data_IF_183821434329
#
_entry.id   IF_183821434329
#
_cell.length_a   1.000
_cell.length_b   1.000
_cell.length_c   1.000
_cell.angle_alpha   90.00
_cell.angle_beta   90.00
_cell.angle_gamma   90.00
#
_symmetry.space_group_name_H-M   'P 1'
#
loop_
_entity.id
_entity.type
_entity.pdbx_description
1 polymer ?
#
# COMPACT_ATOMS: atom_id res chain seq x y z
N UNK A 1 4.18 -18.29 -35.18
CA UNK A 1 4.95 -17.70 -34.75
C UNK A 1 4.08 -16.14 -34.11
N UNK A 2 3.99 -16.38 -32.73
CA UNK A 2 3.89 -15.12 -31.73
C UNK A 2 2.40 -14.73 -31.90
N UNK A 3 1.71 -15.00 -31.01
CA UNK A 3 0.32 -15.07 -30.41
C UNK A 3 0.28 -13.70 -29.67
N UNK A 4 1.11 -13.14 -29.04
CA UNK A 4 2.29 -11.87 -28.68
C UNK A 4 1.51 -10.43 -29.49
N UNK A 5 0.63 -10.13 -29.78
CA UNK A 5 0.01 -9.45 -30.61
C UNK A 5 -1.58 -8.40 -30.30
N UNK A 6 -2.42 -9.47 -29.03
CA UNK A 6 -3.48 -8.59 -28.88
C UNK A 6 -3.34 -8.36 -27.33
N UNK A 7 -3.23 -7.09 -27.11
CA UNK A 7 -3.79 -6.28 -25.63
C UNK A 7 -5.17 -7.27 -25.40
N UNK A 8 -4.99 -7.33 -24.07
CA UNK A 8 -6.69 -8.06 -23.33
C UNK A 8 -7.62 -6.78 -23.81
N UNK A 9 -9.25 -7.17 -23.45
CA UNK A 9 -10.11 -6.11 -24.22
C UNK A 9 -10.26 -5.21 -23.79
N UNK A 10 -9.58 -4.89 -22.43
CA UNK A 10 -9.41 -3.03 -21.52
C UNK A 10 -8.80 -2.54 -22.09
N UNK A 11 -7.85 -2.34 -22.93
CA UNK A 11 -6.59 -1.75 -23.26
C UNK A 11 -6.80 -1.82 -24.99
N UNK A 12 -7.84 -2.24 -25.67
CA UNK A 12 -7.96 -2.10 -26.99
C UNK A 12 -8.41 -0.84 -27.87
N UNK A 13 -8.86 -0.24 -26.39
CA UNK A 13 -9.11 1.26 -26.66
C UNK A 13 -8.05 2.62 -26.65
N UNK A 14 -7.10 2.21 -26.64
CA UNK A 14 -5.30 2.56 -26.11
C UNK A 14 -4.71 2.64 -27.58
N UNK A 15 -4.99 1.47 -28.82
CA UNK A 15 -4.19 1.60 -29.62
C UNK A 15 -5.00 3.02 -30.96
N UNK A 16 -3.86 3.66 -31.02
CA UNK A 16 -3.82 5.09 -31.88
C UNK A 16 -4.68 5.79 -31.34
N UNK A 17 -4.55 6.56 -29.48
CA UNK A 17 -5.29 7.06 -28.78
C UNK A 17 -3.94 7.74 -29.04
N UNK A 18 -3.72 9.27 -28.98
CA UNK A 18 -2.40 10.27 -29.33
C UNK A 18 -2.44 10.76 -27.63
N UNK A 19 -3.73 10.66 -26.60
CA UNK A 19 -3.83 11.21 -25.35
C UNK A 19 -2.77 9.67 -24.62
N UNK A 20 -2.32 8.86 -24.67
CA UNK A 20 -1.99 7.76 -23.69
C UNK A 20 -0.46 8.81 -23.22
N UNK A 21 -0.33 8.66 -22.27
CA UNK A 21 0.44 9.86 -21.09
C UNK A 21 2.22 9.10 -21.64
N UNK A 22 2.96 10.29 -21.53
CA UNK A 22 4.50 9.87 -22.02
C UNK A 22 5.13 8.57 -21.34
N UNK A 23 4.55 8.02 -20.48
CA UNK A 23 4.42 6.88 -19.80
C UNK A 23 3.68 5.65 -19.62
N UNK A 24 3.87 5.12 -20.39
CA UNK A 24 2.26 4.21 -20.44
C UNK A 24 2.81 2.35 -19.90
N UNK A 25 2.81 2.06 -18.78
CA UNK A 25 3.23 0.65 -18.20
C UNK A 25 2.60 -0.56 -19.48
N UNK A 26 2.91 -1.16 -20.35
CA UNK A 26 2.18 -2.13 -21.25
C UNK A 26 1.98 -3.32 -20.48
N UNK A 27 2.40 -3.88 -19.27
CA UNK A 27 2.56 -5.19 -18.41
C UNK A 27 1.61 -4.58 -17.44
N UNK A 28 -0.01 -5.17 -17.37
CA UNK A 28 -1.09 -5.03 -16.79
C UNK A 28 -0.83 -5.36 -15.25
N UNK A 29 0.32 -6.59 -15.04
CA UNK A 29 0.57 -7.58 -13.70
C UNK A 29 1.82 -6.16 -13.07
N UNK A 30 2.56 -5.58 -13.83
CA UNK A 30 3.28 -4.63 -13.38
C UNK A 30 2.84 -3.51 -12.45
N UNK A 31 1.57 -3.62 -13.22
CA UNK A 31 0.67 -1.88 -12.66
C UNK A 31 -0.28 -2.13 -12.10
N UNK A 32 -0.39 -3.38 -11.58
CA UNK A 32 -0.91 -4.33 -10.65
C UNK A 32 -0.37 -3.79 -9.29
N UNK A 33 0.80 -4.43 -9.36
CA UNK A 33 2.25 -4.58 -8.35
C UNK A 33 2.23 -3.09 -7.50
N UNK A 34 2.50 -2.00 -8.71
CA UNK A 34 2.44 -0.58 -8.56
C UNK A 34 1.32 -0.14 -7.75
N UNK A 35 0.05 -0.76 -8.26
CA UNK A 35 -1.14 -0.17 -7.32
C UNK A 35 -1.16 -1.44 -5.92
N UNK A 36 -0.76 -1.80 -5.97
CA UNK A 36 -0.53 -2.63 -4.79
C UNK A 36 0.45 -2.18 -3.29
N UNK A 37 1.70 -1.58 -4.39
CA UNK A 37 2.60 -0.72 -3.06
C UNK A 37 2.44 0.17 -2.63
N UNK A 38 1.58 1.27 -3.94
CA UNK A 38 1.16 2.63 -3.08
C UNK A 38 -0.23 2.16 -2.34
N UNK A 39 -1.04 1.49 -2.52
CA UNK A 39 -1.92 1.21 -2.09
C UNK A 39 -1.69 0.32 -0.06
N UNK A 40 -0.85 -0.39 -0.20
CA UNK A 40 -0.23 -0.58 1.20
C UNK A 40 0.73 0.65 1.45
N UNK A 41 1.26 1.53 1.02
CA UNK A 41 2.05 2.21 1.78
C UNK A 41 1.17 3.20 1.98
N UNK A 42 0.10 3.89 1.32
CA UNK A 42 -1.01 4.84 2.07
C UNK A 42 -1.75 4.23 3.09
N UNK A 43 -2.24 3.21 3.24
CA UNK A 43 -2.80 2.55 4.26
C UNK A 43 -1.67 2.24 5.84
N UNK A 44 -0.70 1.68 5.46
CA UNK A 44 0.48 1.66 6.84
C UNK A 44 1.15 3.60 6.96
N UNK A 45 1.07 4.34 6.13
CA UNK A 45 1.82 5.90 6.38
C UNK A 45 0.47 6.44 7.05
N UNK A 46 -0.86 6.11 6.89
CA UNK A 46 -2.13 7.27 7.83
C UNK A 46 -1.99 5.65 9.26
N UNK A 47 -1.72 4.73 8.60
CA UNK A 47 -2.03 3.90 10.12
C UNK A 47 -1.29 3.69 11.12
N UNK A 48 -0.04 3.73 10.88
CA UNK A 48 1.11 3.79 11.19
C UNK A 48 1.11 5.34 11.84
N UNK A 49 1.27 5.97 10.93
CA UNK A 49 1.45 7.43 11.50
C UNK A 49 0.60 7.91 12.60
N UNK A 50 -0.87 7.38 12.71
CA UNK A 50 -1.94 8.11 14.03
C UNK A 50 -1.64 7.26 15.25
N UNK A 51 -0.78 6.03 14.91
CA UNK A 51 -0.36 5.37 16.15
C UNK A 51 0.92 5.98 16.70
N UNK A 52 2.10 6.46 15.99
CA UNK A 52 3.04 7.40 16.48
C UNK A 52 2.52 8.34 16.86
N UNK A 53 1.49 9.39 16.52
CA UNK A 53 0.87 10.21 16.93
C UNK A 53 0.09 10.11 18.77
N UNK A 54 -0.54 8.85 18.31
CA UNK A 54 -1.05 8.66 19.58
C UNK A 54 -0.05 8.35 20.92
N UNK A 55 1.20 7.61 20.31
CA UNK A 55 2.21 7.07 21.26
C UNK A 55 2.97 8.10 21.72
N UNK A 56 3.41 8.56 21.07
CA UNK A 56 4.30 10.24 21.00
C UNK A 56 3.74 11.18 21.60
N UNK A 57 2.53 11.60 21.43
CA UNK A 57 1.55 12.68 21.71
C UNK A 57 1.46 12.92 23.21
N UNK A 58 2.13 12.09 23.68
CA UNK A 58 1.88 11.83 25.66
C UNK A 58 0.37 11.96 25.90
N UNK A 59 -0.69 12.03 25.31
CA UNK A 59 -2.02 11.80 26.15
C UNK A 59 -3.09 12.93 25.66
N UNK A 60 -2.25 13.86 24.88
CA UNK A 60 -2.97 15.14 24.44
C UNK A 60 -2.90 15.02 22.59
N UNK A 61 -1.91 14.67 22.09
CA UNK A 61 -2.25 14.36 20.69
C UNK A 61 -2.86 12.96 20.48
N UNK A 62 -4.17 12.80 20.39
CA UNK A 62 -4.97 11.67 19.63
C UNK A 62 -5.51 10.92 20.81
N UNK A 63 -6.18 10.31 20.04
CA UNK A 63 -7.14 8.95 21.09
C UNK A 63 -7.13 7.96 20.54
N UNK A 64 -7.28 6.69 21.26
CA UNK A 64 -7.63 5.51 20.55
C UNK A 64 -8.68 5.35 18.86
N UNK A 65 -9.84 5.77 19.51
CA UNK A 65 -11.03 5.86 18.73
C UNK A 65 -10.43 7.43 17.46
N UNK A 66 -9.51 7.94 17.56
CA UNK A 66 -9.20 8.55 16.39
C UNK A 66 -7.64 7.49 15.47
N UNK A 67 -7.19 6.46 16.33
CA UNK A 67 -6.44 5.36 15.65
C UNK A 67 -7.27 4.53 14.81
N UNK A 68 -8.28 4.36 15.26
CA UNK A 68 -9.04 3.09 15.06
C UNK A 68 -9.92 3.85 13.23
N UNK A 69 -10.45 5.22 13.70
CA UNK A 69 -10.47 5.64 12.63
C UNK A 69 -10.03 5.84 11.33
N UNK A 70 -8.62 6.19 11.22
CA UNK A 70 -6.98 6.85 10.76
C UNK A 70 -7.26 5.04 10.03
N UNK A 71 -7.45 4.29 10.73
CA UNK A 71 -6.68 3.00 10.10
C UNK A 71 -8.15 2.71 9.07
N UNK A 72 -9.15 2.93 9.38
CA UNK A 72 -10.47 2.97 8.13
C UNK A 72 -10.45 3.87 7.07
N UNK A 73 -10.21 5.05 7.36
CA UNK A 73 -10.16 6.07 6.43
C UNK A 73 -8.69 5.47 5.67
N UNK A 74 -7.37 5.36 5.84
CA UNK A 74 -6.97 4.52 5.26
C UNK A 74 -6.99 3.42 4.76
N UNK A 75 -7.59 2.42 5.09
CA UNK A 75 -7.90 1.04 4.12
C UNK A 75 -9.33 1.84 3.06
N UNK A 76 -9.64 3.29 3.17
CA UNK A 76 -10.53 3.59 2.20
C UNK A 76 -10.10 4.14 1.31
N UNK A 77 -8.57 4.57 1.90
CA UNK A 77 -8.10 5.82 0.74
C UNK A 77 -6.96 4.54 -0.25
N UNK A 78 -6.42 3.77 0.47
CA UNK A 78 -5.37 2.52 -0.34
C UNK A 78 -6.68 1.85 -1.50
N UNK A 79 -7.76 1.90 -0.93
CA UNK A 79 -8.56 1.01 -2.04
C UNK A 79 -9.15 1.88 -3.45
N UNK A 80 -9.57 2.64 -2.75
CA UNK A 80 -9.50 3.89 -3.72
C UNK A 80 -8.62 4.27 -4.90
N UNK A 81 -7.05 4.49 -4.48
CA UNK A 81 -6.24 4.00 -5.06
C UNK A 81 -5.66 3.08 -6.08
N UNK A 82 -5.98 1.83 -5.41
CA UNK A 82 -5.39 0.77 -6.17
C UNK A 82 -6.97 -0.23 -6.86
N UNK A 83 -7.76 0.05 -6.50
CA UNK A 83 -9.12 -0.63 -6.79
C UNK A 83 -9.36 -0.91 -8.33
N UNK A 84 -9.34 -0.22 -8.47
CA UNK A 84 -9.86 -0.02 -10.28
C UNK A 84 -8.24 -0.55 -10.93
N UNK A 85 -7.28 -1.02 -10.42
CA UNK A 85 -6.13 -1.34 -11.07
C UNK A 85 -5.64 -2.76 -10.78
N UNK A 86 -5.53 -2.99 -9.63
CA UNK A 86 -4.92 -4.52 -8.61
C UNK A 86 -6.25 -4.88 -7.89
N UNK A 87 -7.59 -4.81 -8.17
CA UNK A 87 -8.22 -5.35 -7.21
C UNK A 87 -8.63 -4.45 -5.62
N UNK A 88 -7.62 -4.03 -5.00
CA UNK A 88 -6.96 -3.52 -3.89
C UNK A 88 -6.93 -4.68 -2.92
N UNK A 89 -6.23 -5.30 -3.20
CA UNK A 89 -6.19 -6.25 -1.88
C UNK A 89 -5.32 -5.62 -0.72
N UNK A 90 -4.13 -4.87 -0.92
CA UNK A 90 -3.17 -4.33 0.18
C UNK A 90 -2.78 -5.01 1.30
N UNK A 91 -2.55 -6.59 0.93
CA UNK A 91 -2.79 -7.46 2.11
C UNK A 91 -2.49 -8.43 1.02
N UNK A 92 -0.80 -9.22 2.26
CA UNK A 92 -0.65 -11.02 1.54
C UNK A 92 -1.87 -11.56 2.00
N UNK A 93 -2.76 -11.58 3.21
CA UNK A 93 -3.16 -12.42 3.50
C UNK A 93 -4.61 -12.84 2.84
N UNK A 94 -5.41 -11.21 2.70
CA UNK A 94 -6.32 -10.98 1.91
C UNK A 94 -6.05 -11.63 0.23
N UNK A 95 -4.99 -11.38 -0.26
CA UNK A 95 -4.46 -11.74 -1.29
C UNK A 95 -4.32 -13.48 -1.65
N UNK A 96 -3.72 -14.04 -0.36
CA UNK A 96 -4.15 -15.19 -0.63
C UNK A 96 -5.27 -16.21 0.05
N UNK A 97 -6.48 -15.61 0.19
CA UNK A 97 -7.70 -16.15 0.93
C UNK A 97 -8.35 -16.01 -0.53
N UNK A 98 -8.11 -14.79 -1.49
CA UNK A 98 -8.53 -15.00 -2.65
C UNK A 98 -7.84 -15.95 -3.66
N UNK A 99 -6.84 -15.96 -3.86
CA UNK A 99 -6.44 -17.30 -4.49
C UNK A 99 -7.07 -18.63 -4.35
N UNK A 100 -6.54 -18.71 -2.89
CA UNK A 100 -7.35 -20.19 -1.94
C UNK A 100 -9.22 -20.32 -2.54
N UNK A 101 -9.69 -19.21 -2.77
CA UNK A 101 -10.91 -19.65 -3.13
C UNK A 101 -11.09 -19.19 -4.74
N UNK A 102 -10.28 -19.07 -5.87
CA UNK A 102 -9.74 -19.14 -6.81
C UNK A 102 -10.43 -17.87 -8.06
N UNK A 103 -10.45 -16.79 -6.73
CA UNK A 103 -11.11 -15.40 -6.96
C UNK A 103 -9.74 -14.86 -7.60
N UNK A 104 -8.55 -15.41 -7.54
CA UNK A 104 -6.85 -14.42 -7.91
C UNK A 104 -6.47 -15.97 -8.04
N UNK A 105 -5.90 -15.32 -9.73
CA UNK A 105 -4.50 -16.28 -9.99
C UNK A 105 -3.37 -16.13 -9.04
N UNK A 106 -2.93 -17.41 -8.67
CA UNK A 106 -1.78 -18.50 -7.93
C UNK A 106 -0.37 -17.75 -8.39
N UNK A 107 -0.21 -17.41 -9.82
CA UNK A 107 1.44 -17.12 -10.29
C UNK A 107 1.25 -15.34 -10.12
N UNK A 108 0.32 -14.65 -9.42
CA UNK A 108 0.79 -13.45 -9.48
C UNK A 108 0.58 -12.86 -7.88
N UNK A 109 0.46 -14.13 -6.98
CA UNK A 109 0.31 -13.64 -5.26
C UNK A 109 1.99 -13.67 -4.91
N UNK A 110 2.87 -14.30 -5.33
CA UNK A 110 4.07 -13.93 -4.85
C UNK A 110 4.53 -12.01 -5.38
N UNK A 111 4.08 -11.60 -6.56
CA UNK A 111 4.56 -10.13 -6.95
C UNK A 111 3.51 -9.39 -5.96
N UNK A 112 2.61 -9.77 -5.61
CA UNK A 112 1.56 -9.09 -4.58
C UNK A 112 2.29 -8.94 -3.13
N UNK A 113 2.55 -10.12 -2.45
CA UNK A 113 2.97 -9.99 -1.34
C UNK A 113 4.28 -9.65 -1.43
N UNK A 114 5.41 -8.89 -2.11
CA UNK A 114 6.47 -8.67 -2.54
C UNK A 114 6.14 -7.17 -2.41
N UNK A 115 5.44 -6.52 -3.10
CA UNK A 115 4.54 -5.05 -3.73
C UNK A 115 4.26 -5.09 -2.06
N UNK A 116 3.26 -5.23 -1.37
CA UNK A 116 2.42 -5.15 -0.52
C UNK A 116 3.77 -4.83 0.62
N UNK A 117 4.68 -5.74 1.28
CA UNK A 117 5.52 -5.80 2.61
C UNK A 117 6.74 -4.74 1.87
N UNK A 118 6.91 -4.34 0.30
CA UNK A 118 7.62 -3.47 0.17
C UNK A 118 7.52 -1.88 0.63
N UNK A 119 5.73 -2.04 0.08
CA UNK A 119 5.20 -0.60 0.33
C UNK A 119 4.50 -0.26 2.01
N UNK A 120 4.57 -1.33 2.66
CA UNK A 120 5.01 -1.20 4.03
C UNK A 120 5.80 -0.51 4.33
N UNK A 121 7.21 -1.68 4.14
CA UNK A 121 8.09 -1.43 4.56
C UNK A 121 8.70 0.63 4.37
N UNK A 122 8.24 0.90 2.79
CA UNK A 122 8.63 2.45 2.72
C UNK A 122 7.75 3.16 3.78
N UNK A 123 6.78 2.75 3.86
CA UNK A 123 5.63 3.60 5.09
C UNK A 123 6.00 3.90 5.63
N UNK A 124 6.18 2.68 6.49
CA UNK A 124 7.31 2.33 7.83
C UNK A 124 8.38 2.87 8.43
N UNK A 125 9.24 3.85 7.26
CA UNK A 125 10.24 3.87 7.10
C UNK A 125 10.13 5.87 6.95
N UNK A 126 9.32 6.35 6.25
CA UNK A 126 8.76 7.38 6.01
C UNK A 126 8.13 8.02 7.73
N UNK A 127 7.27 7.27 8.53
CA UNK A 127 6.94 7.47 9.09
C UNK A 127 7.71 7.40 10.65
N UNK A 128 9.03 6.63 10.49
CA UNK A 128 10.09 6.51 11.23
C UNK A 128 11.07 7.78 11.07
N UNK A 129 11.02 8.25 10.02
CA UNK A 129 11.76 9.60 9.88
C UNK A 129 11.33 10.91 10.32
N UNK A 130 10.20 10.88 10.05
CA UNK A 130 9.08 12.11 10.51
C UNK A 130 8.98 12.16 12.03
N UNK A 131 8.83 10.91 12.77
CA UNK A 131 8.96 10.83 13.91
C UNK A 131 10.23 10.94 14.96
N UNK A 132 11.12 10.80 14.05
CA UNK A 132 12.83 10.36 14.63
C UNK A 132 13.01 11.34 15.91
N UNK A 133 12.76 12.84 15.87
CA UNK A 133 12.92 14.08 16.37
C UNK A 133 12.00 13.74 17.96
N UNK A 134 10.85 12.71 17.86
CA UNK A 134 10.21 12.78 18.86
C UNK A 134 10.35 11.86 20.05
N UNK A 135 11.04 10.71 19.45
CA UNK A 135 11.46 9.95 19.99
C UNK A 135 12.80 10.00 21.03
N UNK A 136 13.77 11.05 19.96
CA UNK A 136 14.93 11.33 21.41
C UNK A 136 14.36 12.36 22.55
N UNK A 137 13.10 12.63 22.67
CA UNK A 137 12.25 13.29 23.80
C UNK A 137 11.64 12.38 24.68
N UNK A 138 10.63 11.16 23.77
CA UNK A 138 10.13 10.48 24.45
C UNK A 138 11.12 9.06 25.26
N UNK A 139 12.33 9.09 25.02
CA UNK A 139 13.27 8.48 25.25
C UNK A 139 14.61 8.58 24.81
N UNK A 140 15.28 9.29 25.49
CA UNK A 140 16.72 9.82 25.27
C UNK A 140 18.41 8.80 25.21
N UNK A 141 17.53 7.87 25.63
CA UNK A 141 18.48 6.74 26.16
C UNK A 141 18.15 5.31 25.09
N UNK A 142 17.26 5.40 24.54
CA UNK A 142 16.70 4.62 22.99
C UNK A 142 16.44 3.01 24.05
N UNK A 143 16.42 2.82 24.67
CA UNK A 143 16.13 1.87 26.17
C UNK A 143 14.77 0.82 25.81
N UNK A 144 13.63 1.69 25.44
CA UNK A 144 11.95 1.07 25.68
C UNK A 144 11.69 1.33 24.12
N UNK A 145 11.76 2.09 23.56
CA UNK A 145 11.19 2.49 22.45
C UNK A 145 11.21 1.44 20.87
N UNK A 146 12.36 0.71 21.19
CA UNK A 146 11.87 -0.60 20.39
C UNK A 146 10.72 -1.12 19.59
N UNK A 147 9.90 -0.48 19.48
CA UNK A 147 8.71 -0.54 18.19
C UNK A 147 7.72 0.30 18.97
N UNK A 148 7.85 1.43 18.22
CA UNK A 148 6.51 2.47 17.78
C UNK A 148 6.41 1.97 16.28
#
# INVERSE_FOLDING_TARGET
MSEYGSLKPGYADLEGNPRTPFCHIRNPEVRAYLAEFVGTFILVLIGDGAVAQYVLGGGDAGHYLSVNLAWGIALLFGIHFSGGVSGGHLNPAVSLTLAVFGRFEWHKLPGYIVAQTLGAFAAAWVVFVVYYPWFDVHDPERATTQGI
#
